data_IF_706764840774
#
_entry.id   IF_706764840774
#
_cell.length_a   1.000
_cell.length_b   1.000
_cell.length_c   1.000
_cell.angle_alpha   90.00
_cell.angle_beta   90.00
_cell.angle_gamma   90.00
#
_symmetry.space_group_name_H-M   'P 1'
#
loop_
_entity.id
_entity.type
_entity.pdbx_description
1 polymer ?
#
# COMPACT_ATOMS: atom_id res chain seq x y z
N UNK A 1 -47.29 3.61 47.81
CA UNK A 1 -46.66 3.69 46.40
C UNK A 1 -45.12 4.33 46.11
N UNK A 2 -44.27 2.56 46.66
CA UNK A 2 -42.66 3.39 46.49
C UNK A 2 -42.95 3.62 44.86
N UNK A 3 -42.17 4.92 44.23
CA UNK A 3 -41.40 4.37 43.19
C UNK A 3 -40.08 3.94 43.08
N UNK A 4 -39.49 3.32 42.39
CA UNK A 4 -38.55 3.12 42.22
C UNK A 4 -37.68 4.04 40.78
N UNK A 5 -36.95 4.94 40.89
CA UNK A 5 -36.01 5.55 39.83
C UNK A 5 -34.97 4.61 39.61
N UNK A 6 -35.01 4.16 38.63
CA UNK A 6 -34.16 3.11 37.51
C UNK A 6 -33.35 4.00 37.04
N UNK A 7 -31.92 4.09 37.90
CA UNK A 7 -30.63 5.49 37.30
C UNK A 7 -30.02 4.59 36.20
N UNK A 8 -30.56 4.55 34.75
CA UNK A 8 -29.67 4.07 33.49
C UNK A 8 -28.15 4.55 33.98
N UNK A 9 -26.94 4.02 34.07
CA UNK A 9 -25.27 4.37 34.24
C UNK A 9 -24.89 3.87 33.01
N UNK A 10 -24.97 4.93 31.51
CA UNK A 10 -24.33 4.88 30.55
C UNK A 10 -23.10 5.06 30.56
N UNK A 11 -22.21 3.68 30.51
CA UNK A 11 -20.83 3.22 30.67
C UNK A 11 -20.27 3.73 28.76
N UNK A 12 -20.23 5.04 28.84
CA UNK A 12 -19.34 5.30 28.00
C UNK A 12 -17.54 4.46 27.68
N UNK A 13 -17.39 3.47 26.60
CA UNK A 13 -16.65 2.81 26.57
C UNK A 13 -15.80 4.23 26.22
N UNK A 14 -14.75 4.89 26.33
CA UNK A 14 -13.57 5.78 26.20
C UNK A 14 -12.55 4.99 25.33
N UNK A 15 -12.77 4.28 24.11
CA UNK A 15 -11.45 3.57 23.81
C UNK A 15 -10.20 4.02 23.70
N UNK A 16 -9.16 3.78 24.55
CA UNK A 16 -8.57 4.74 25.24
C UNK A 16 -7.31 4.97 23.93
N UNK A 17 -7.26 5.44 22.57
CA UNK A 17 -6.48 5.78 21.93
C UNK A 17 -5.85 6.52 22.41
N UNK A 18 -4.34 5.90 21.69
CA UNK A 18 -3.10 6.30 22.21
C UNK A 18 -2.51 7.24 21.14
N UNK A 19 -2.25 8.76 22.45
CA UNK A 19 -1.63 9.87 21.53
C UNK A 19 -0.63 9.65 20.48
N UNK A 20 -0.93 10.30 19.68
CA UNK A 20 0.16 10.24 18.86
C UNK A 20 1.70 11.53 19.40
N UNK A 21 2.56 10.81 19.17
CA UNK A 21 4.10 11.42 20.08
C UNK A 21 4.90 12.19 19.01
N UNK A 22 4.11 12.29 18.04
CA UNK A 22 4.52 13.58 16.71
C UNK A 22 3.27 14.24 16.25
N UNK A 23 2.96 15.11 16.52
CA UNK A 23 1.88 15.67 15.44
C UNK A 23 2.95 16.40 14.04
N UNK A 24 2.38 15.51 12.96
CA UNK A 24 2.59 16.12 11.23
C UNK A 24 1.82 17.08 11.35
N UNK A 25 2.33 17.97 10.22
CA UNK A 25 1.54 18.60 9.48
C UNK A 25 1.63 18.20 7.88
N UNK A 26 0.51 17.86 7.45
CA UNK A 26 -0.13 17.32 6.11
C UNK A 26 0.87 18.51 5.19
N UNK A 27 1.39 18.00 3.80
CA UNK A 27 1.57 19.07 2.98
C UNK A 27 0.74 18.38 1.54
N UNK A 28 0.90 17.30 1.25
CA UNK A 28 0.21 16.72 0.68
C UNK A 28 -0.61 15.41 1.13
N UNK A 29 -1.86 15.43 1.01
CA UNK A 29 -2.65 14.28 1.24
C UNK A 29 -3.52 13.87 0.38
N UNK A 30 -3.12 12.53 -0.37
CA UNK A 30 -3.83 11.66 -1.33
C UNK A 30 -5.46 11.12 -0.81
N UNK A 31 -6.63 11.58 -1.39
CA UNK A 31 -7.62 10.26 -0.65
C UNK A 31 -7.54 8.95 -1.18
N UNK A 32 -7.92 8.04 -0.41
CA UNK A 32 -7.96 6.90 -0.13
C UNK A 32 -8.95 5.38 0.09
N UNK A 33 -8.89 4.80 0.61
CA UNK A 33 -10.16 3.67 0.55
C UNK A 33 -9.62 2.93 2.15
N UNK A 34 -10.53 2.40 3.43
CA UNK A 34 -10.36 2.23 4.29
C UNK A 34 -8.82 1.33 4.72
N UNK A 35 -8.32 1.88 6.11
CA UNK A 35 -7.09 0.85 5.98
C UNK A 35 -7.73 -0.40 6.29
N UNK A 36 -7.00 -1.42 6.15
CA UNK A 36 -7.57 -2.79 6.03
C UNK A 36 -6.64 -3.19 7.01
N UNK A 37 -6.68 -4.90 7.52
CA UNK A 37 -6.27 -5.75 8.42
C UNK A 37 -5.60 -6.93 7.77
N UNK A 38 -4.58 -7.26 7.21
CA UNK A 38 -4.08 -8.55 6.81
C UNK A 38 -4.14 -9.70 7.90
N UNK A 39 -4.17 -9.02 8.92
CA UNK A 39 -3.56 -9.85 9.89
C UNK A 39 -2.34 -11.15 9.74
N UNK A 40 -3.02 -12.76 9.77
CA UNK A 40 -1.02 -13.28 9.35
C UNK A 40 -1.46 -13.59 8.06
N UNK A 41 -1.74 -12.99 6.99
CA UNK A 41 -1.24 -13.10 5.63
C UNK A 41 -0.46 -12.41 5.16
N UNK A 42 0.53 -13.38 4.31
CA UNK A 42 1.76 -13.03 3.66
C UNK A 42 1.62 -11.83 2.33
N UNK A 43 0.34 -11.49 2.29
CA UNK A 43 -0.14 -10.53 1.20
C UNK A 43 0.05 -9.46 1.15
N UNK A 44 0.89 -8.85 2.03
CA UNK A 44 0.96 -7.18 2.39
C UNK A 44 0.85 -6.47 0.58
N UNK A 45 1.96 -7.21 0.31
CA UNK A 45 2.06 -6.68 -1.20
C UNK A 45 1.21 -6.36 -2.00
N UNK A 46 0.12 -7.25 -1.77
CA UNK A 46 -1.37 -7.36 -2.83
C UNK A 46 -2.37 -5.54 -1.81
N UNK A 47 -1.94 -5.94 -0.91
CA UNK A 47 -2.82 -4.64 0.25
C UNK A 47 -2.06 -3.72 -0.54
N UNK A 48 -1.01 -3.23 -0.61
CA UNK A 48 -0.06 -1.89 -0.73
C UNK A 48 -0.43 -1.85 -2.43
N UNK A 49 -0.05 -2.75 -3.42
CA UNK A 49 -0.54 -2.63 -4.32
C UNK A 49 -1.90 -2.28 -4.79
N UNK A 50 -3.11 -2.79 -4.74
CA UNK A 50 -4.50 -2.40 -4.61
C UNK A 50 -4.90 -0.84 -4.07
N UNK A 51 -4.26 -0.64 -2.60
CA UNK A 51 -4.00 0.71 -2.76
C UNK A 51 -3.84 1.46 -3.40
N UNK A 52 -2.87 1.28 -3.62
CA UNK A 52 -2.10 2.18 -4.89
C UNK A 52 -2.81 2.20 -5.57
N UNK A 53 -3.20 1.56 -6.64
CA UNK A 53 -4.61 1.51 -7.66
C UNK A 53 -5.55 1.98 -7.38
N UNK A 54 -6.10 1.98 -6.14
CA UNK A 54 -7.35 2.53 -5.67
C UNK A 54 -7.17 3.88 -5.81
N UNK A 55 -6.28 4.27 -5.00
CA UNK A 55 -5.69 5.74 -4.83
C UNK A 55 -5.75 6.29 -6.49
N UNK A 56 -5.02 6.14 -7.08
CA UNK A 56 -4.98 6.66 -8.42
C UNK A 56 -6.69 7.07 -9.17
N UNK A 57 -7.31 6.20 -8.82
CA UNK A 57 -8.78 5.91 -9.43
C UNK A 57 -9.51 6.51 -8.61
N UNK A 58 -9.44 6.99 -7.56
CA UNK A 58 -9.91 7.95 -6.50
C UNK A 58 -9.68 9.32 -6.80
N UNK A 59 -8.26 9.56 -7.70
CA UNK A 59 -7.57 10.74 -7.95
C UNK A 59 -8.58 11.09 -9.58
N UNK A 60 -8.73 10.47 -10.23
CA UNK A 60 -9.29 10.65 -11.45
C UNK A 60 -11.10 10.80 -11.55
N UNK A 61 -11.18 10.86 -10.17
CA UNK A 61 -12.90 10.69 -9.74
C UNK A 61 -13.86 9.02 -9.70
N UNK A 62 -13.21 8.12 -10.08
CA UNK A 62 -13.65 7.11 -9.58
C UNK A 62 -13.78 6.38 -8.82
N UNK A 63 -14.99 5.79 -8.07
CA UNK A 63 -14.94 4.93 -6.96
C UNK A 63 -14.60 3.76 -6.84
N UNK A 64 -13.44 3.45 -6.69
CA UNK A 64 -12.80 2.07 -6.80
C UNK A 64 -12.44 1.30 -5.22
N UNK A 65 -12.79 0.32 -4.95
CA UNK A 65 -12.59 -0.26 -3.54
C UNK A 65 -12.50 -2.00 -4.04
N UNK A 66 -10.91 -1.99 -4.21
CA UNK A 66 -10.48 -3.69 -5.06
C UNK A 66 -10.74 -4.78 -3.76
N UNK A 67 -11.11 -6.08 -4.05
CA UNK A 67 -10.98 -7.62 -3.39
C UNK A 67 -9.78 -7.66 -3.05
N UNK A 68 -8.93 -8.07 -2.05
CA UNK A 68 -7.81 -8.66 -1.45
C UNK A 68 -8.03 -10.03 -1.46
N UNK A 69 -9.28 -10.24 -0.70
CA UNK A 69 -9.82 -11.71 -0.65
C UNK A 69 -9.72 -12.55 -1.83
N UNK A 70 -10.11 -11.78 -3.03
CA UNK A 70 -9.95 -12.58 -4.46
C UNK A 70 -8.82 -12.79 -5.03
N UNK A 71 -7.97 -11.46 -4.45
CA UNK A 71 -6.31 -12.22 -4.91
C UNK A 71 -5.61 -13.42 -4.59
N UNK A 72 -6.24 -13.55 -2.63
CA UNK A 72 -5.69 -14.65 -1.86
C UNK A 72 -6.38 -15.81 -2.47
N UNK A 73 -7.74 -15.76 -2.86
CA UNK A 73 -8.20 -17.02 -3.85
C UNK A 73 -8.61 -17.38 -4.97
N UNK A 74 -7.69 -16.61 -5.86
CA UNK A 74 -7.19 -16.88 -7.11
C UNK A 74 -6.17 -17.68 -7.13
N UNK A 75 -4.69 -16.88 -6.42
CA UNK A 75 -3.66 -17.68 -6.06
C UNK A 75 -3.71 -18.79 -5.48
N UNK A 76 -4.49 -19.38 -4.02
CA UNK A 76 -4.67 -20.59 -3.96
C UNK A 76 -3.38 -20.97 -2.69
N UNK A 77 -2.81 -20.30 -2.69
CA UNK A 77 -1.78 -20.38 -1.56
C UNK A 77 -2.21 -19.23 -0.43
N UNK A 78 -2.23 -19.98 0.66
CA UNK A 78 -2.40 -18.86 1.72
C UNK A 78 -1.06 -17.75 2.37
N UNK A 79 0.08 -18.17 2.41
CA UNK A 79 1.65 -17.45 2.61
C UNK A 79 2.43 -17.66 1.47
N UNK A 80 1.92 -16.97 0.42
CA UNK A 80 2.93 -16.51 -0.91
C UNK A 80 3.28 -14.80 -0.25
N UNK A 81 4.50 -15.11 -0.39
CA UNK A 81 5.36 -13.99 -0.47
C UNK A 81 5.51 -13.04 -2.06
N UNK A 82 4.96 -12.56 -1.93
CA UNK A 82 5.47 -11.57 -3.36
C UNK A 82 5.66 -10.25 -3.67
N UNK A 83 5.91 -9.54 -4.96
CA UNK A 83 6.08 -8.07 -5.17
C UNK A 83 4.57 -7.20 -5.60
N UNK A 84 5.40 -6.44 -5.69
CA UNK A 84 3.49 -5.39 -6.03
C UNK A 84 3.47 -5.66 -7.05
N UNK A 85 4.63 -6.20 -7.85
CA UNK A 85 4.64 -6.99 -9.88
C UNK A 85 4.36 -7.66 -10.08
N UNK A 86 4.34 -8.71 -8.75
CA UNK A 86 3.51 -10.19 -8.61
C UNK A 86 2.04 -10.06 -8.89
N UNK A 87 1.42 -8.44 -8.25
CA UNK A 87 -0.14 -8.39 -8.07
C UNK A 87 -0.13 -7.92 -9.41
N UNK A 88 0.37 -7.39 -10.09
CA UNK A 88 -0.18 -6.83 -11.65
C UNK A 88 -0.03 -7.99 -12.58
N UNK A 89 1.27 -9.13 -12.07
CA UNK A 89 1.00 -10.37 -13.09
C UNK A 89 -0.39 -11.32 -12.48
N UNK A 90 -0.92 -11.51 -11.27
CA UNK A 90 -1.95 -12.26 -10.91
C UNK A 90 -3.25 -11.55 -11.80
N UNK A 91 -3.42 -10.50 -11.61
CA UNK A 91 -4.19 -9.49 -12.26
C UNK A 91 -4.83 -9.69 -13.64
N UNK A 92 -3.62 -9.43 -14.25
CA UNK A 92 -3.21 -9.86 -15.87
C UNK A 92 -3.93 -11.20 -16.31
N UNK A 93 -3.36 -12.21 -14.79
CA UNK A 93 -3.88 -13.51 -15.19
C UNK A 93 -5.14 -14.17 -14.77
N UNK A 94 -5.89 -13.16 -14.18
CA UNK A 94 -7.08 -14.10 -13.06
C UNK A 94 -7.73 -12.76 -13.10
N UNK A 95 -7.58 -11.75 -13.48
CA UNK A 95 -8.45 -10.44 -12.96
C UNK A 95 -8.63 -10.30 -11.54
N UNK A 96 -9.38 -9.31 -11.15
CA UNK A 96 -9.81 -8.50 -9.85
C UNK A 96 -11.49 -8.11 -10.10
N UNK A 97 -11.87 -8.24 -8.83
CA UNK A 97 -13.31 -7.35 -8.63
C UNK A 97 -13.36 -6.72 -7.37
N UNK A 98 -14.37 -5.82 -7.62
CA UNK A 98 -14.66 -5.27 -6.31
C UNK A 98 -14.70 -5.77 -5.23
N UNK A 99 -14.57 -4.89 -4.17
CA UNK A 99 -14.82 -5.47 -2.59
C UNK A 99 -16.14 -5.69 -2.41
N UNK A 100 -17.21 -5.34 -2.70
CA UNK A 100 -18.57 -5.56 -2.53
C UNK A 100 -18.68 -7.15 -3.56
N UNK A 101 -18.35 -6.88 -4.34
CA UNK A 101 -18.46 -8.87 -5.27
C UNK A 101 -17.96 -9.52 -4.30
N UNK A 102 -16.65 -9.25 -3.41
CA UNK A 102 -16.06 -10.66 -2.91
C UNK A 102 -15.17 -9.67 -1.58
N UNK A 103 -16.08 -9.67 -0.66
CA UNK A 103 -15.48 -9.05 0.61
C UNK A 103 -14.44 -9.76 1.57
N UNK A 104 -13.75 -8.70 2.06
CA UNK A 104 -12.33 -9.50 2.76
C UNK A 104 -12.95 -10.69 3.59
N UNK A 105 -14.10 -10.49 4.04
CA UNK A 105 -15.02 -11.95 5.40
C UNK A 105 -14.94 -12.63 4.08
N UNK A 106 -15.01 -12.82 2.75
CA UNK A 106 -15.49 -14.34 2.29
C UNK A 106 -14.54 -15.22 2.03
N UNK A 107 -13.14 -14.79 2.31
CA UNK A 107 -12.49 -15.82 2.14
C UNK A 107 -12.56 -17.33 1.76
N UNK A 108 -12.92 -18.18 2.54
CA UNK A 108 -13.06 -19.08 2.87
C UNK A 108 -14.53 -19.76 2.49
N UNK A 109 -16.09 -18.51 2.61
CA UNK A 109 -17.44 -19.18 2.50
C UNK A 109 -17.41 -19.22 0.88
N UNK A 110 -17.54 -18.33 0.20
CA UNK A 110 -18.23 -17.94 -1.32
C UNK A 110 -17.20 -18.61 -2.24
N UNK A 111 -17.98 -18.95 -3.34
CA UNK A 111 -17.40 -18.91 -4.46
C UNK A 111 -16.92 -17.86 -5.23
N UNK A 112 -15.66 -18.13 -6.23
CA UNK A 112 -15.32 -16.74 -6.85
C UNK A 112 -16.34 -16.36 -7.67
N UNK A 113 -16.73 -15.24 -7.56
CA UNK A 113 -17.28 -14.37 -8.86
C UNK A 113 -17.40 -14.50 -9.81
N UNK A 114 -18.07 -14.84 -10.80
CA UNK A 114 -17.93 -15.41 -12.78
C UNK A 114 -18.09 -13.57 -12.99
N UNK A 115 -18.45 -12.65 -12.60
CA UNK A 115 -19.08 -11.70 -12.68
C UNK A 115 -19.00 -10.34 -11.79
N UNK A 116 -18.51 -9.01 -12.33
CA UNK A 116 -18.72 -7.97 -11.58
C UNK A 116 -19.56 -6.95 -12.18
N UNK A 117 -20.63 -6.07 -11.34
CA UNK A 117 -21.16 -5.38 -11.74
C UNK A 117 -20.66 -3.79 -11.31
N UNK A 118 -20.72 -3.05 -12.67
CA UNK A 118 -20.40 -1.97 -12.47
C UNK A 118 -20.87 -0.74 -13.89
N UNK A 119 -21.30 0.12 -13.07
CA UNK A 119 -22.35 1.14 -13.68
C UNK A 119 -23.53 0.47 -14.70
N UNK A 120 -24.19 -0.16 -14.40
CA UNK A 120 -24.99 -1.14 -15.04
C UNK A 120 -24.55 -2.14 -16.02
N UNK A 121 -23.38 -2.34 -16.14
CA UNK A 121 -23.17 -3.24 -17.12
C UNK A 121 -22.32 -4.89 -15.91
N UNK A 122 -22.35 -6.24 -16.49
CA UNK A 122 -21.82 -6.80 -16.30
C UNK A 122 -20.33 -6.94 -17.05
N UNK A 123 -19.45 -6.90 -16.30
CA UNK A 123 -17.85 -7.64 -16.37
C UNK A 123 -17.57 -9.18 -15.95
N UNK A 124 -16.06 -9.84 -16.86
CA UNK A 124 -15.45 -10.38 -16.18
C UNK A 124 -14.52 -10.46 -15.38
N UNK A 125 -14.24 -10.98 -14.68
CA UNK A 125 -13.22 -10.02 -13.67
C UNK A 125 -11.58 -9.81 -14.30
N UNK A 126 -11.77 -10.61 -15.60
CA UNK A 126 -10.67 -10.06 -16.55
C UNK A 126 -10.75 -8.05 -17.27
N UNK A 127 -11.88 -8.50 -17.58
CA UNK A 127 -12.60 -7.14 -18.16
C UNK A 127 -12.21 -6.27 -17.25
N UNK A 128 -13.27 -6.51 -15.84
CA UNK A 128 -13.00 -5.92 -15.02
C UNK A 128 -11.75 -4.74 -14.66
N UNK A 129 -10.69 -6.02 -15.01
CA UNK A 129 -9.34 -5.85 -14.39
C UNK A 129 -8.57 -4.50 -15.52
N UNK A 130 -8.70 -4.90 -16.78
CA UNK A 130 -8.22 -3.76 -17.63
C UNK A 130 -9.19 -2.66 -17.52
N UNK A 131 -10.00 -2.25 -16.96
CA UNK A 131 -10.87 -0.71 -16.39
C UNK A 131 -10.15 -0.29 -15.55
N UNK A 132 -9.56 -0.94 -14.50
CA UNK A 132 -8.25 -0.43 -13.26
C UNK A 132 -7.13 -0.43 -13.19
N UNK A 133 -6.87 -1.47 -14.14
CA UNK A 133 -5.18 -1.68 -14.22
C UNK A 133 -4.85 -1.77 -15.49
N UNK A 134 -4.77 -1.38 -16.64
CA UNK A 134 -4.23 -1.63 -17.94
C UNK A 134 -2.58 -1.88 -17.92
N UNK A 135 -2.64 -3.42 -18.83
CA UNK A 135 -1.25 -3.84 -19.17
C UNK A 135 -0.68 -2.71 -19.48
N UNK A 136 0.67 -3.01 -18.51
CA UNK A 136 1.79 -1.99 -18.41
C UNK A 136 1.97 -0.38 -17.99
N UNK A 137 0.85 0.01 -17.47
CA UNK A 137 0.23 1.07 -16.72
C UNK A 137 1.22 1.48 -15.52
N UNK A 138 1.49 0.39 -14.96
CA UNK A 138 2.92 0.27 -13.85
C UNK A 138 4.05 0.22 -14.40
N UNK A 139 5.11 0.93 -13.84
CA UNK A 139 6.43 0.08 -13.53
C UNK A 139 6.99 0.07 -12.33
N UNK A 140 8.09 -1.12 -12.13
CA UNK A 140 8.78 -0.92 -11.29
C UNK A 140 10.35 -0.47 -11.36
N UNK A 141 10.80 0.20 -10.38
CA UNK A 141 11.81 1.13 -9.69
C UNK A 141 12.39 0.25 -8.50
N UNK A 142 13.90 0.17 -8.58
CA UNK A 142 14.63 -0.22 -7.42
C UNK A 142 15.98 1.23 -7.68
N UNK A 143 17.07 0.87 -6.38
CA UNK A 143 18.13 1.31 -6.47
C UNK A 143 19.35 -0.09 -5.66
N UNK A 144 19.95 -0.13 -6.36
CA UNK A 144 20.58 -1.30 -6.49
C UNK A 144 22.23 -1.30 -6.90
N UNK A 145 23.16 -1.41 -6.03
CA UNK A 145 24.63 -0.76 -6.00
C UNK A 145 24.76 -2.08 -7.08
N UNK A 146 24.69 -3.06 -6.84
CA UNK A 146 25.20 -4.46 -7.93
C UNK A 146 24.87 -5.03 -9.07
N UNK A 147 24.16 -3.74 -9.64
CA UNK A 147 23.59 -3.19 -11.00
C UNK A 147 23.80 -1.88 -11.64
N UNK A 148 23.87 -2.37 -12.65
CA UNK A 148 24.17 -0.85 -13.45
C UNK A 148 22.70 0.25 -13.36
N UNK A 149 23.10 1.31 -13.26
CA UNK A 149 22.16 2.64 -13.33
C UNK A 149 21.71 2.79 -14.66
N UNK A 150 20.74 2.79 -15.01
CA UNK A 150 19.69 3.06 -16.14
C UNK A 150 18.99 2.33 -16.83
N UNK A 151 19.30 0.69 -16.61
CA UNK A 151 18.86 -0.40 -16.83
C UNK A 151 17.80 -1.35 -16.29
N UNK A 152 17.42 -2.01 -17.19
CA UNK A 152 15.86 -2.90 -16.43
C UNK A 152 16.97 -4.04 -15.94
N UNK A 153 16.70 -4.61 -14.61
CA UNK A 153 17.52 -5.38 -13.97
C UNK A 153 16.65 -6.53 -13.27
N UNK A 154 16.44 -7.84 -12.91
CA UNK A 154 15.91 -8.43 -12.51
C UNK A 154 16.72 -8.89 -11.17
N UNK A 155 16.25 -8.50 -10.27
CA UNK A 155 16.56 -8.56 -8.82
C UNK A 155 16.31 -10.17 -8.23
N UNK A 156 17.83 -10.67 -8.00
CA UNK A 156 17.68 -12.00 -6.71
C UNK A 156 16.82 -11.78 -5.75
N UNK A 157 15.60 -12.29 -5.35
CA UNK A 157 15.16 -12.16 -4.69
C UNK A 157 14.15 -12.53 -4.38
N UNK A 158 13.83 -14.15 -3.19
CA UNK A 158 12.74 -14.81 -2.60
C UNK A 158 11.54 -14.83 -3.38
N UNK A 159 11.05 -13.27 -2.95
CA UNK A 159 9.66 -12.41 -3.40
C UNK A 159 9.83 -12.54 -5.19
N UNK A 160 10.98 -12.11 -5.26
CA UNK A 160 10.73 -11.46 -6.97
C UNK A 160 10.58 -13.13 -8.21
N UNK A 161 10.29 -14.56 -7.09
CA UNK A 161 9.92 -15.82 -7.97
C UNK A 161 9.65 -15.45 -9.30
N UNK A 162 8.92 -14.51 -10.14
CA UNK A 162 8.64 -14.18 -11.43
C UNK A 162 9.38 -13.70 -11.89
N UNK A 163 10.86 -13.37 -11.77
CA UNK A 163 11.45 -13.09 -12.22
C UNK A 163 11.30 -11.57 -13.22
N UNK A 164 10.38 -10.46 -12.44
CA UNK A 164 10.03 -9.17 -12.33
C UNK A 164 11.21 -8.37 -12.45
N UNK A 165 11.27 -7.25 -14.26
CA UNK A 165 12.32 -6.21 -14.11
C UNK A 165 11.99 -5.18 -13.46
N UNK A 166 12.76 -4.42 -13.26
CA UNK A 166 13.06 -3.30 -12.26
C UNK A 166 13.92 -2.29 -12.78
N UNK A 167 13.66 -1.01 -13.31
CA UNK A 167 14.44 0.15 -13.71
C UNK A 167 15.49 0.10 -12.67
N UNK A 168 16.83 0.06 -12.63
CA UNK A 168 17.78 0.61 -11.32
C UNK A 168 18.10 2.08 -12.17
N UNK A 169 17.90 3.02 -10.63
CA UNK A 169 18.40 4.18 -10.81
C UNK A 169 18.82 4.45 -9.35
N UNK A 170 19.86 5.20 -9.09
CA UNK A 170 20.36 5.96 -8.06
C UNK A 170 19.34 6.24 -6.91
N UNK A 171 19.82 6.02 -5.94
CA UNK A 171 19.10 5.87 -4.45
C UNK A 171 18.21 7.60 -4.42
N UNK A 172 19.18 8.30 -4.84
CA UNK A 172 18.52 10.29 -4.27
C UNK A 172 17.71 10.23 -5.61
N UNK A 173 17.61 9.71 -6.23
CA UNK A 173 16.62 9.69 -7.93
C UNK A 173 15.30 9.18 -7.39
N UNK A 174 15.78 8.16 -6.87
CA UNK A 174 14.65 6.80 -6.35
C UNK A 174 13.46 7.75 -5.54
N UNK A 175 14.08 8.39 -4.32
CA UNK A 175 13.77 9.08 -3.30
C UNK A 175 12.83 10.02 -4.18
N UNK A 176 13.42 11.21 -5.25
CA UNK A 176 13.27 12.34 -5.95
C UNK A 176 12.06 11.93 -6.67
N UNK A 177 12.10 10.78 -7.46
CA UNK A 177 10.59 10.61 -7.95
C UNK A 177 9.56 9.90 -7.08
N UNK A 178 10.19 9.44 -6.06
CA UNK A 178 8.78 9.19 -5.37
C UNK A 178 8.07 10.41 -4.40
N UNK A 179 9.54 11.10 -4.38
CA UNK A 179 8.68 13.08 -3.68
C UNK A 179 7.68 13.71 -4.59
N UNK A 180 8.24 13.52 -5.54
CA UNK A 180 7.40 14.24 -7.25
C UNK A 180 6.39 13.61 -7.69
N UNK A 181 6.29 12.23 -7.31
CA UNK A 181 5.00 11.47 -7.93
C UNK A 181 3.64 12.57 -7.35
N UNK A 182 3.96 12.04 -5.62
CA UNK A 182 2.84 12.28 -4.31
C UNK A 182 2.94 13.86 -4.33
N UNK A 183 4.03 14.89 -5.15
CA UNK A 183 3.88 15.98 -4.90
C UNK A 183 2.36 16.84 -6.58
N UNK A 184 2.89 15.39 -7.43
CA UNK A 184 2.12 16.05 -8.66
C UNK A 184 0.37 14.64 -8.54
N UNK A 185 0.19 14.60 -7.17
CA UNK A 185 -0.70 14.01 -6.79
C UNK A 185 -1.11 11.97 -7.54
N UNK A 186 0.31 11.08 -7.55
CA UNK A 186 -0.24 9.97 -7.98
C UNK A 186 0.21 9.48 -6.72
N UNK A 187 -0.02 8.05 -6.32
CA UNK A 187 -0.19 7.09 -5.36
C UNK A 187 1.25 6.13 -5.84
N UNK A 188 2.01 5.94 -4.99
CA UNK A 188 3.28 4.95 -5.21
C UNK A 188 2.92 3.93 -3.76
N UNK A 189 3.33 2.25 -4.62
CA UNK A 189 3.02 1.25 -3.70
C UNK A 189 4.87 1.49 -3.33
N UNK A 190 5.04 0.89 -2.29
CA UNK A 190 6.59 0.67 -1.66
C UNK A 190 6.80 -0.66 -1.17
N UNK A 191 7.94 -0.94 -0.98
CA UNK A 191 8.74 -2.24 -0.81
C UNK A 191 9.63 -2.23 -0.42
N UNK A 192 9.65 -2.67 1.01
CA UNK A 192 11.25 -2.55 1.85
C UNK A 192 11.39 -3.49 2.80
N UNK A 193 12.29 -2.75 4.04
CA UNK A 193 12.81 -3.16 5.30
C UNK A 193 12.01 -2.47 6.31
N UNK A 194 11.30 -3.20 7.35
CA UNK A 194 10.51 -3.00 8.29
C UNK A 194 11.15 -3.59 9.34
N UNK A 195 12.43 -4.32 9.79
CA UNK A 195 12.69 -5.09 11.02
C UNK A 195 13.64 -4.42 11.28
N UNK A 196 14.11 -2.84 11.13
CA UNK A 196 14.62 -1.87 11.62
C UNK A 196 14.53 -0.97 13.18
N UNK A 197 15.15 -0.98 13.93
CA UNK A 197 15.04 -0.41 15.40
C UNK A 197 14.30 0.61 15.18
N UNK A 198 14.27 1.38 14.49
CA UNK A 198 13.67 3.00 14.14
C UNK A 198 11.68 2.80 13.31
N UNK A 199 11.80 1.16 13.20
CA UNK A 199 10.04 1.13 12.31
C UNK A 199 9.76 0.64 13.62
N UNK A 200 8.12 1.49 13.98
CA UNK A 200 7.33 1.05 15.21
C UNK A 200 6.00 1.46 14.72
N UNK A 201 5.08 0.46 14.43
CA UNK A 201 3.76 0.40 14.10
C UNK A 201 3.03 0.86 15.28
N UNK A 202 3.29 0.20 16.42
CA UNK A 202 2.85 1.31 17.49
C UNK A 202 3.02 2.51 17.76
N UNK A 203 3.77 3.75 17.38
CA UNK A 203 4.00 4.79 17.19
C UNK A 203 3.54 5.58 15.77
N UNK A 204 3.79 4.44 15.04
CA UNK A 204 3.38 4.62 13.60
C UNK A 204 4.03 5.93 12.82
N UNK A 205 5.48 5.20 13.21
CA UNK A 205 6.69 6.10 12.41
C UNK A 205 7.56 4.93 12.17
N UNK A 206 8.12 5.43 10.95
CA UNK A 206 9.30 4.66 10.82
C UNK A 206 10.51 5.66 10.39
N UNK A 207 11.88 5.93 11.18
CA UNK A 207 12.52 7.03 11.45
C UNK A 207 13.97 6.44 11.73
N UNK A 208 14.93 7.30 11.20
CA UNK A 208 16.83 6.91 10.81
C UNK A 208 17.12 6.63 9.72
N UNK A 209 18.96 6.77 9.93
CA UNK A 209 19.03 6.81 8.81
C UNK A 209 20.22 5.21 8.90
N UNK A 210 19.78 4.38 7.75
CA UNK A 210 20.72 3.02 7.62
C UNK A 210 21.77 2.83 6.77
N UNK A 211 22.96 2.27 6.73
CA UNK A 211 23.76 1.63 6.73
C UNK A 211 23.56 0.56 5.56
N UNK A 212 23.07 -0.80 6.51
CA UNK A 212 22.46 -1.74 6.03
C UNK A 212 21.98 -2.18 4.79
N UNK A 213 21.81 -3.51 3.87
CA UNK A 213 21.21 -3.81 2.68
C UNK A 213 19.53 -3.81 3.65
N UNK A 214 18.55 -3.18 2.84
CA UNK A 214 17.25 -3.69 2.82
C UNK A 214 17.13 -4.99 2.47
N UNK A 215 16.74 -5.32 3.74
CA UNK A 215 15.56 -6.81 2.95
C UNK A 215 14.19 -6.89 2.41
N UNK A 216 13.95 -7.73 1.81
CA UNK A 216 12.66 -7.73 1.11
C UNK A 216 11.32 -8.11 2.18
N UNK A 217 10.80 -7.49 3.29
CA UNK A 217 9.85 -8.03 4.14
C UNK A 217 8.33 -7.53 4.02
N UNK A 218 8.10 -6.41 3.87
CA UNK A 218 6.66 -5.51 3.68
C UNK A 218 6.52 -4.23 2.70
N UNK A 219 5.59 -4.56 2.24
CA UNK A 219 4.84 -3.62 1.62
C UNK A 219 4.25 -2.49 1.87
N UNK A 220 3.69 -1.43 1.76
CA UNK A 220 2.82 -0.17 1.89
C UNK A 220 2.34 1.04 0.59
N UNK A 221 1.09 1.60 0.74
CA UNK A 221 1.05 2.63 -0.19
C UNK A 221 1.25 3.79 0.17
N UNK A 222 2.40 4.84 -0.48
CA UNK A 222 2.62 6.05 -0.03
C UNK A 222 1.52 6.90 -0.56
N UNK A 223 0.76 7.77 0.42
CA UNK A 223 -0.19 8.56 0.17
C UNK A 223 -0.21 9.58 0.84
N UNK A 224 0.76 10.43 0.88
CA UNK A 224 0.86 11.66 1.19
C UNK A 224 2.33 12.02 1.30
N UNK A 225 2.74 13.20 1.86
CA UNK A 225 4.04 14.16 2.21
C UNK A 225 3.30 14.67 3.48
N UNK A 226 4.34 15.28 4.90
CA UNK A 226 4.17 15.88 5.66
C UNK A 226 5.64 16.13 6.50
N UNK A 227 5.52 17.21 7.31
CA UNK A 227 6.21 17.70 8.27
C UNK A 227 6.80 17.24 9.54
N UNK A 228 7.47 17.03 10.30
CA UNK A 228 7.26 16.79 11.74
C UNK A 228 7.72 18.57 12.14
N UNK A 229 7.84 18.41 13.47
CA UNK A 229 7.64 19.98 14.05
C UNK A 229 9.23 20.33 13.62
N UNK A 230 10.25 19.22 13.22
CA UNK A 230 11.37 20.38 12.79
C UNK A 230 11.53 20.60 11.28
N UNK A 231 10.70 20.13 10.60
CA UNK A 231 10.75 20.33 9.36
C UNK A 231 11.18 19.80 8.64
N UNK A 232 11.41 18.58 8.93
CA UNK A 232 11.55 17.44 8.17
C UNK A 232 10.86 16.25 7.75
N UNK A 233 11.40 15.85 6.62
CA UNK A 233 10.21 15.40 5.09
C UNK A 233 9.79 14.37 5.90
N UNK A 234 8.44 13.71 5.94
CA UNK A 234 7.82 12.44 6.28
C UNK A 234 6.97 11.74 4.47
N UNK A 235 7.01 10.48 4.56
CA UNK A 235 6.42 10.14 3.87
C UNK A 235 4.71 9.73 4.83
N UNK A 236 3.89 9.47 4.16
CA UNK A 236 2.36 9.15 4.33
C UNK A 236 2.13 7.88 3.94
N UNK A 237 2.47 6.52 4.76
CA UNK A 237 2.25 5.71 4.70
C UNK A 237 1.22 4.61 5.25
N UNK A 238 0.21 4.13 3.79
CA UNK A 238 -0.94 3.46 3.78
C UNK A 238 -0.80 1.87 4.55
N UNK A 239 -0.58 1.60 5.98
CA UNK A 239 -0.64 0.38 5.83
C UNK A 239 -1.60 -0.75 5.81
N UNK A 240 -1.48 -1.91 6.26
CA UNK A 240 -2.33 -2.96 6.48
C UNK A 240 -2.56 -3.52 7.00
N UNK A 241 -2.31 -3.27 8.87
CA UNK A 241 -2.09 -3.50 9.66
C UNK A 241 -3.10 -3.21 10.98
N UNK A 242 -4.31 -2.16 10.23
CA UNK A 242 -5.26 -1.89 11.25
C UNK A 242 -5.18 -1.10 11.43
N UNK A 243 -6.18 -0.08 12.70
CA UNK A 243 -6.11 0.84 12.79
C UNK A 243 -5.83 1.47 14.53
N UNK A 244 -4.78 0.68 14.89
CA UNK A 244 -4.73 0.25 16.66
C UNK A 244 -3.44 1.11 16.97
N UNK A 245 -2.75 2.15 15.80
CA UNK A 245 -2.05 3.11 16.14
C UNK A 245 -2.37 4.47 16.33
N UNK A 246 -1.53 5.80 16.51
CA UNK A 246 -1.96 6.68 17.04
C UNK A 246 -2.52 7.83 15.93
N UNK A 247 -2.04 7.24 14.32
CA UNK A 247 -2.43 7.90 13.58
C UNK A 247 -3.62 6.65 12.29
N UNK A 248 -4.38 6.11 13.55
CA UNK A 248 -5.25 5.28 12.46
C UNK A 248 -5.20 4.53 11.49
N UNK A 249 -3.71 3.64 11.52
CA UNK A 249 -3.05 2.75 11.17
C UNK A 249 -2.41 3.78 9.63
N UNK A 250 -2.43 5.17 9.93
CA UNK A 250 -1.47 5.02 8.79
C UNK A 250 -0.53 5.37 9.49
N UNK A 251 1.07 5.76 9.04
CA UNK A 251 2.12 5.60 9.28
C UNK A 251 3.44 6.69 8.26
N UNK A 252 4.05 7.25 9.59
CA UNK A 252 4.70 8.33 8.59
C UNK A 252 6.30 7.84 8.79
N UNK A 253 6.68 8.01 7.17
CA UNK A 253 8.30 7.33 7.08
C UNK A 253 9.39 8.65 7.01
N UNK A 254 10.15 8.60 7.58
CA UNK A 254 11.18 9.60 6.91
C UNK A 254 12.29 9.72 5.93
N UNK A 255 12.57 10.41 5.00
CA UNK A 255 12.77 10.90 4.21
C UNK A 255 14.42 9.67 3.74
N UNK A 256 15.11 9.76 4.88
CA UNK A 256 15.89 8.98 4.94
C UNK A 256 15.62 7.81 5.28
N UNK A 257 15.33 7.10 5.88
CA UNK A 257 14.63 5.90 6.15
C UNK A 257 13.99 4.99 4.73
N UNK A 258 13.47 6.42 3.63
CA UNK A 258 12.61 5.38 2.72
C UNK A 258 13.92 5.37 1.69
N UNK A 259 14.69 6.11 1.41
CA UNK A 259 15.79 6.25 1.03
C UNK A 259 16.83 4.95 1.42
N UNK A 260 16.81 4.72 2.41
CA UNK A 260 18.25 3.33 2.55
C UNK A 260 17.25 2.16 3.04
N UNK A 261 15.83 2.42 2.96
CA UNK A 261 15.26 0.81 3.53
C UNK A 261 14.40 0.53 2.55
N UNK A 262 14.18 1.16 1.13
CA UNK A 262 13.92 0.77 0.26
C UNK A 262 14.01 -0.57 -0.76
N UNK A 263 13.32 -1.36 -1.41
CA UNK A 263 14.08 -2.69 -2.11
C UNK A 263 13.07 -2.36 -3.63
N UNK A 264 11.97 -1.80 -3.51
CA UNK A 264 11.61 -1.67 -5.15
C UNK A 264 10.42 -0.26 -4.81
N UNK A 265 9.72 0.34 -5.59
CA UNK A 265 8.66 0.87 -6.09
C UNK A 265 8.10 0.69 -7.11
N UNK A 266 6.61 1.21 -7.13
CA UNK A 266 6.12 1.06 -8.10
C UNK A 266 5.10 2.25 -8.26
N UNK A 267 4.94 2.88 -9.85
CA UNK A 267 4.41 4.11 -9.53
C UNK A 267 3.48 4.03 -11.28
N UNK A 268 2.53 4.64 -11.39
CA UNK A 268 1.71 4.66 -12.96
C UNK A 268 3.46 5.24 -13.66
N UNK A 269 3.15 4.84 -15.07
CA UNK A 269 4.06 5.30 -15.86
C UNK A 269 4.14 6.79 -16.14
N UNK A 270 3.05 7.73 -16.09
CA UNK A 270 2.44 8.91 -15.71
C UNK A 270 3.04 9.49 -14.41
N UNK A 271 3.21 8.99 -13.17
CA UNK A 271 3.83 9.19 -12.00
C UNK A 271 4.99 9.36 -12.41
N UNK A 272 6.07 8.73 -12.66
CA UNK A 272 7.46 8.65 -13.57
C UNK A 272 7.76 9.36 -14.00
N UNK A 273 6.52 9.98 -15.71
CA UNK A 273 7.18 10.90 -16.35
C UNK A 273 6.97 12.16 -16.32
N UNK A 274 5.94 12.13 -14.91
CA UNK A 274 5.66 13.98 -14.19
C UNK A 274 6.61 14.53 -13.85
N UNK A 275 7.37 13.10 -12.99
CA UNK A 275 8.69 13.37 -11.98
C UNK A 275 10.39 13.24 -12.72
N UNK A 276 10.35 13.41 -14.23
CA UNK A 276 11.14 13.67 -14.96
C UNK A 276 11.40 15.52 -14.76
#
# INVERSE_FOLDING_TARGET
MKKFAFLLLAISFVACQKQPKVEFTDEVRLPMTPIKNQGQSQFCWAYAMLSTIETEHILRGDSVHLSTAYIERVVKRRNLRGMGSTLLNIIGRYGIVSHDAYPDTSYHQLPQPKWVFMLGARYTPLEFAHSVCAPGEYMALTSNDNYPYGEEVVLDLPDNWEKNKFLNIPKDSLLAHVERAIRHRHAVCWEGDTDEYGFSFQDGIADGHFNTTPTDNHCMAIVGIARDPKQRLFFTMKNSWGTANPYAGLMYMSAEYLRDKTVAVFMTREAYECAK
#
